data_IF_177090484300
#
_entry.id   IF_177090484300
#
_cell.length_a   1.000
_cell.length_b   1.000
_cell.length_c   1.000
_cell.angle_alpha   90.00
_cell.angle_beta   90.00
_cell.angle_gamma   90.00
#
_symmetry.space_group_name_H-M   'P 1'
#
loop_
_entity.id
_entity.type
_entity.pdbx_description
1 polymer ?
#
# COMPACT_ATOMS: atom_id res chain seq x y z
N UNK A 1 15.19 -4.23 11.57
CA UNK A 1 14.19 -3.14 11.30
C UNK A 1 13.15 -3.13 11.96
N UNK A 2 12.05 -4.13 12.19
CA UNK A 2 10.62 -3.86 12.66
C UNK A 2 10.59 -3.54 14.26
N UNK A 3 11.68 -3.43 14.75
CA UNK A 3 12.00 -2.90 16.16
C UNK A 3 12.11 -1.50 16.35
N UNK A 4 12.78 -1.10 15.40
CA UNK A 4 12.25 0.20 14.62
C UNK A 4 11.37 0.99 14.47
N UNK A 5 9.81 0.17 14.47
CA UNK A 5 8.94 0.87 13.73
C UNK A 5 8.08 1.46 15.06
N UNK A 6 7.45 2.32 14.75
CA UNK A 6 6.60 3.07 15.39
C UNK A 6 5.32 1.98 15.88
N UNK A 7 4.53 2.03 16.86
CA UNK A 7 3.34 0.82 17.07
C UNK A 7 2.68 0.98 15.92
N UNK A 8 1.73 2.25 15.32
CA UNK A 8 1.03 2.18 14.34
C UNK A 8 1.48 2.04 13.39
N UNK A 9 2.63 2.09 12.84
CA UNK A 9 3.43 1.43 11.80
C UNK A 9 3.47 0.24 11.73
N UNK A 10 3.75 -1.04 12.21
CA UNK A 10 4.22 -2.17 12.96
C UNK A 10 2.26 -2.56 12.61
N UNK A 11 1.37 -1.83 12.99
CA UNK A 11 -0.05 -2.22 12.85
C UNK A 11 -0.66 -2.61 11.39
N UNK A 12 0.04 -0.70 10.90
CA UNK A 12 -0.11 -1.03 8.99
C UNK A 12 0.28 -1.75 8.17
N UNK A 13 1.54 -2.51 8.49
CA UNK A 13 2.16 -3.96 8.24
C UNK A 13 1.45 -5.30 8.08
N UNK A 14 1.07 -4.83 9.36
CA UNK A 14 -0.11 -6.09 9.41
C UNK A 14 -1.19 -6.03 8.86
N UNK A 15 -1.73 -5.08 8.91
CA UNK A 15 -3.37 -5.04 7.54
C UNK A 15 -3.19 -4.94 6.15
N UNK A 16 -1.40 -4.85 5.69
CA UNK A 16 -1.05 -5.03 4.01
C UNK A 16 -1.23 -6.80 4.54
N UNK A 17 -0.51 -7.27 5.23
CA UNK A 17 -0.62 -8.64 5.12
C UNK A 17 -1.76 -9.38 5.02
N UNK A 18 -3.31 -8.38 5.73
CA UNK A 18 -4.19 -8.83 5.31
C UNK A 18 -4.66 -8.77 4.51
N UNK A 19 -4.45 -7.36 3.87
CA UNK A 19 -5.31 -7.28 2.42
C UNK A 19 -4.69 -7.99 1.21
N UNK A 20 -3.40 -8.57 1.39
CA UNK A 20 -2.27 -9.46 0.60
C UNK A 20 -3.41 -11.16 0.61
N UNK A 21 -4.15 -11.28 1.99
CA UNK A 21 -4.56 -12.28 1.48
C UNK A 21 -5.96 -12.25 1.39
N UNK A 22 -6.76 -10.76 1.41
CA UNK A 22 -7.73 -10.93 1.03
C UNK A 22 -8.01 -10.37 -0.62
N UNK A 23 -7.11 -9.91 -1.21
CA UNK A 23 -7.01 -10.28 -2.42
C UNK A 23 -6.54 -11.24 -3.11
N UNK A 24 -6.52 -12.72 -2.82
CA UNK A 24 -5.99 -14.07 -3.10
C UNK A 24 -4.37 -13.95 -3.50
N UNK A 25 -3.61 -12.70 -3.00
CA UNK A 25 -2.34 -12.79 -3.33
C UNK A 25 -1.42 -13.34 -2.15
N UNK A 26 -0.86 -14.00 -3.14
CA UNK A 26 0.82 -15.00 -2.70
C UNK A 26 2.01 -14.13 -2.27
N UNK A 27 1.82 -12.61 -2.37
CA UNK A 27 2.71 -11.93 -1.94
C UNK A 27 2.54 -10.51 -1.76
N UNK A 28 3.24 -9.81 -0.78
CA UNK A 28 2.76 -8.57 -0.28
C UNK A 28 3.50 -7.57 -1.21
N UNK A 29 2.44 -6.41 -1.95
CA UNK A 29 2.68 -5.74 -3.03
C UNK A 29 2.49 -4.20 -2.67
N UNK A 30 3.17 -3.16 -2.89
CA UNK A 30 3.23 -2.50 -2.64
C UNK A 30 1.83 -1.51 -2.55
N UNK A 31 0.51 -1.90 -3.74
CA UNK A 31 -0.86 -1.64 -3.08
C UNK A 31 -1.45 -2.05 -2.25
N UNK A 32 -0.76 -3.43 -1.73
CA UNK A 32 -1.00 -3.88 -0.26
C UNK A 32 -0.60 -3.11 1.21
N UNK A 33 0.66 -2.51 1.16
CA UNK A 33 1.30 -1.80 1.95
C UNK A 33 0.21 -0.64 1.66
N UNK A 34 -0.49 0.37 0.80
CA UNK A 34 -1.02 1.53 0.67
C UNK A 34 -2.24 1.23 1.12
N UNK A 35 -3.12 0.12 0.69
CA UNK A 35 -4.11 0.18 1.54
C UNK A 35 -3.94 -0.50 2.86
N UNK A 36 -3.15 -1.34 3.51
CA UNK A 36 -2.89 -1.65 5.08
C UNK A 36 -2.73 0.14 5.79
N UNK A 37 -2.23 0.74 4.60
CA UNK A 37 -2.36 2.28 5.61
C UNK A 37 -3.32 3.09 5.90
N UNK A 38 -4.18 3.03 4.76
CA UNK A 38 -6.01 3.14 4.66
C UNK A 38 -6.71 2.54 5.78
N UNK A 39 -6.25 1.28 6.65
CA UNK A 39 -6.98 1.07 8.17
C UNK A 39 -6.68 2.18 8.69
N UNK A 40 -5.49 3.14 9.20
CA UNK A 40 -5.65 4.28 9.61
C UNK A 40 -6.24 5.16 9.75
N UNK A 41 -6.55 5.77 10.23
CA UNK A 41 -7.76 7.25 10.06
C UNK A 41 -6.50 8.76 9.54
N UNK A 42 -5.62 8.48 10.05
CA UNK A 42 -4.55 9.07 9.41
C UNK A 42 -3.99 9.41 8.29
N UNK A 43 -3.18 8.14 7.53
CA UNK A 43 -3.24 8.01 6.30
C UNK A 43 -4.11 8.24 5.60
N UNK A 44 -5.41 7.79 5.62
CA UNK A 44 -7.24 8.13 4.88
C UNK A 44 -7.26 9.32 5.19
N UNK A 45 -7.19 10.56 6.23
CA UNK A 45 -7.29 11.55 5.96
C UNK A 45 -6.61 12.46 5.29
N UNK A 46 -4.76 12.37 5.00
CA UNK A 46 -3.71 13.05 4.50
C UNK A 46 -4.35 12.66 2.75
N UNK A 47 -4.40 11.20 2.81
CA UNK A 47 -4.94 11.02 1.09
C UNK A 47 -6.00 11.38 0.31
N UNK A 48 -7.00 11.84 1.47
CA UNK A 48 -8.65 11.85 1.24
C UNK A 48 -9.38 10.69 0.77
N UNK A 49 -9.07 9.73 0.83
CA UNK A 49 -9.79 8.23 0.07
C UNK A 49 -9.39 7.18 1.57
N UNK A 50 -11.01 7.45 1.37
CA UNK A 50 -11.28 5.52 2.20
C UNK A 50 -10.79 4.22 1.80
N UNK A 51 -10.39 3.55 2.61
CA UNK A 51 -10.40 1.81 2.18
C UNK A 51 -11.25 1.49 1.17
N UNK A 52 -12.04 1.44 1.41
CA UNK A 52 -13.29 1.04 0.46
C UNK A 52 -13.25 1.35 -1.04
N UNK A 53 -13.06 2.76 -0.87
CA UNK A 53 -12.91 3.20 -2.23
C UNK A 53 -11.82 2.82 -2.85
N UNK A 54 -10.10 2.50 -2.20
CA UNK A 54 -9.29 2.08 -2.75
C UNK A 54 -9.79 0.73 -3.36
N UNK A 55 -10.05 0.03 -2.26
CA UNK A 55 -10.38 -1.36 -2.76
C UNK A 55 -11.04 -1.58 -3.92
N UNK A 56 -12.17 -0.87 -4.07
CA UNK A 56 -13.31 -0.52 -5.61
C UNK A 56 -12.05 -0.25 -6.51
N UNK A 57 -11.16 0.46 -6.37
CA UNK A 57 -10.58 1.14 -8.01
C UNK A 57 -9.25 -0.15 -7.87
N UNK A 58 -8.72 -0.96 -6.93
CA UNK A 58 -7.76 -1.90 -7.26
C UNK A 58 -8.21 -3.17 -7.89
N UNK A 59 -9.52 -3.40 -7.66
CA UNK A 59 -10.42 -4.30 -7.85
C UNK A 59 -10.71 -4.28 -9.79
N UNK A 60 -11.21 -2.83 -9.83
CA UNK A 60 -11.45 -2.52 -11.04
C UNK A 60 -10.29 -2.21 -12.02
N UNK A 61 -8.71 -2.03 -11.46
CA UNK A 61 -7.83 -2.04 -12.05
C UNK A 61 -6.96 -3.52 -12.78
N UNK A 62 -7.58 -4.26 -11.52
CA UNK A 62 -7.30 -5.89 -12.16
C UNK A 62 -8.11 -6.06 -13.36
N UNK A 63 -9.59 -6.12 -12.80
CA UNK A 63 -10.54 -6.22 -14.03
C UNK A 63 -9.93 -5.92 -15.68
N UNK A 64 -9.16 -4.66 -15.65
CA UNK A 64 -9.02 -3.95 -16.56
C UNK A 64 -7.64 -4.57 -17.01
N UNK A 65 -6.72 -4.86 -16.61
CA UNK A 65 -5.04 -6.07 -16.54
C UNK A 65 -5.98 -6.99 -17.40
N UNK A 66 -6.57 -8.02 -17.19
CA UNK A 66 -6.88 -9.27 -17.32
C UNK A 66 -8.07 -8.94 -18.69
N UNK A 67 -8.65 -7.56 -18.53
CA UNK A 67 -9.50 -7.33 -19.92
C UNK A 67 -8.54 -7.59 -21.20
N UNK A 68 -6.84 -6.63 -20.78
CA UNK A 68 -6.19 -6.49 -21.83
C UNK A 68 -5.70 -7.26 -22.37
N UNK A 69 -5.79 -8.53 -22.08
CA UNK A 69 -4.97 -9.87 -22.33
C UNK A 69 -6.13 -11.16 -22.90
N UNK A 70 -7.22 -10.18 -22.82
CA UNK A 70 -8.39 -10.90 -23.17
C UNK A 70 -9.39 -11.84 -22.27
N UNK A 71 -9.10 -11.67 -21.17
CA UNK A 71 -9.61 -12.53 -20.22
C UNK A 71 -10.64 -11.55 -19.32
N UNK A 72 -11.99 -11.89 -19.56
CA UNK A 72 -13.24 -12.03 -18.93
C UNK A 72 -13.59 -12.35 -17.20
N UNK A 73 -13.25 -11.23 -16.42
CA UNK A 73 -13.50 -11.67 -15.48
C UNK A 73 -14.47 -11.52 -14.58
N UNK A 74 -15.67 -11.43 -15.43
CA UNK A 74 -17.17 -10.89 -14.62
C UNK A 74 -17.49 -12.49 -14.36
N UNK A 75 -18.54 -12.34 -13.46
CA UNK A 75 -19.14 -13.31 -12.43
C UNK A 75 -17.77 -14.60 -11.85
N UNK A 76 -16.48 -13.91 -11.84
CA UNK A 76 -15.52 -15.00 -10.82
C UNK A 76 -15.79 -14.15 -9.61
N UNK A 77 -15.81 -14.63 -8.43
CA UNK A 77 -15.06 -14.36 -7.06
C UNK A 77 -13.60 -13.97 -6.75
N UNK A 78 -13.16 -13.64 -6.33
CA UNK A 78 -11.38 -13.56 -6.29
C UNK A 78 -11.72 -15.02 -4.65
N UNK A 79 -10.94 -15.92 -4.81
CA UNK A 79 -10.66 -16.65 -3.92
C UNK A 79 -9.29 -15.87 -3.14
N UNK A 80 -10.33 -15.88 -1.72
CA UNK A 80 -9.38 -15.11 -0.47
C UNK A 80 -8.67 -16.08 -0.24
N UNK A 81 -7.14 -15.80 0.14
CA UNK A 81 -6.47 -16.77 0.86
C UNK A 81 -6.74 -17.28 2.28
N UNK A 82 -6.41 -18.63 3.11
CA UNK A 82 -7.09 -18.74 4.14
C UNK A 82 -6.41 -17.92 4.94
N UNK A 83 -6.93 -16.99 6.31
CA UNK A 83 -6.24 -16.70 7.25
C UNK A 83 -5.50 -17.54 7.89
N UNK A 84 -4.96 -18.55 8.17
CA UNK A 84 -4.26 -20.04 8.75
C UNK A 84 -3.19 -20.17 7.61
N UNK A 85 -1.90 -19.52 7.65
CA UNK A 85 -0.79 -19.83 7.27
C UNK A 85 0.46 -18.90 7.15
N UNK A 86 1.09 -19.19 6.31
CA UNK A 86 2.12 -18.74 6.40
C UNK A 86 1.96 -16.92 5.97
N UNK A 87 2.71 -15.89 6.75
CA UNK A 87 2.27 -14.79 6.32
C UNK A 87 2.68 -14.40 4.61
N UNK A 88 2.21 -13.91 4.17
CA UNK A 88 2.70 -13.49 2.58
C UNK A 88 3.88 -12.78 2.71
N UNK A 89 5.26 -13.38 2.26
CA UNK A 89 6.25 -12.46 2.03
C UNK A 89 6.14 -11.40 1.52
N UNK A 90 7.13 -10.13 1.36
CA UNK A 90 7.33 -8.82 0.82
C UNK A 90 7.73 -8.88 -0.87
N UNK A 91 6.90 -8.36 -2.09
CA UNK A 91 7.74 -8.45 -3.45
C UNK A 91 8.60 -7.63 -3.31
N UNK A 92 9.62 -8.16 -4.59
CA UNK A 92 10.52 -6.90 -4.48
C UNK A 92 10.32 -5.09 -4.43
N UNK A 93 9.00 -5.28 -4.71
CA UNK A 93 8.61 -3.57 -4.79
C UNK A 93 8.16 -3.21 -3.28
N UNK A 94 7.44 -4.09 -3.05
CA UNK A 94 7.33 -3.65 -1.26
C UNK A 94 8.38 -3.42 -0.42
N UNK A 95 9.26 -4.75 -0.46
CA UNK A 95 10.93 -4.09 -0.05
C UNK A 95 11.96 -2.60 -0.41
N UNK A 96 11.24 -2.39 -1.75
CA UNK A 96 11.98 -1.32 -1.73
C UNK A 96 11.15 -0.19 -1.50
N UNK A 97 10.00 0.01 -0.96
CA UNK A 97 9.23 1.02 -0.37
C UNK A 97 9.76 0.90 1.32
N UNK A 98 10.00 -0.16 1.78
CA UNK A 98 10.84 -1.04 3.19
C UNK A 98 12.01 0.33 3.10
N UNK A 99 13.09 0.08 1.84
CA UNK A 99 14.08 0.15 1.84
C UNK A 99 14.26 1.99 2.13
N UNK A 100 13.27 2.39 1.18
CA UNK A 100 12.54 4.32 1.36
C UNK A 100 12.44 4.58 2.29
N UNK A 101 11.57 3.94 3.02
CA UNK A 101 11.02 4.57 4.29
C UNK A 101 12.97 4.09 6.01
N UNK A 102 13.17 3.24 5.34
CA UNK A 102 14.74 3.55 5.81
C UNK A 102 15.47 5.40 6.35
N UNK A 103 15.67 5.35 4.28
CA UNK A 103 16.36 6.37 3.65
C UNK A 103 15.50 7.60 4.59
N UNK A 104 14.15 7.93 4.29
CA UNK A 104 13.93 9.17 5.21
C UNK A 104 13.60 9.33 6.82
N UNK A 105 13.57 7.80 7.35
CA UNK A 105 14.02 7.81 8.97
C UNK A 105 15.48 8.69 9.12
N UNK A 106 16.51 8.20 8.32
CA UNK A 106 18.09 8.66 8.10
C UNK A 106 18.15 10.19 7.91
N UNK A 107 17.47 10.33 6.62
CA UNK A 107 17.84 12.15 6.07
C UNK A 107 17.04 13.32 7.30
N UNK A 108 15.63 12.64 7.33
CA UNK A 108 15.00 13.32 8.97
C UNK A 108 15.71 13.50 10.39
N UNK A 109 17.13 12.51 10.27
CA UNK A 109 18.07 12.02 11.39
C UNK A 109 17.16 10.99 12.72
N UNK A 110 16.07 11.02 12.49
CA UNK A 110 14.87 10.19 13.49
C UNK A 110 15.45 8.35 13.80
N UNK A 111 15.63 8.44 14.85
CA UNK A 111 14.97 6.62 15.04
C UNK A 111 14.46 5.59 14.66
N UNK A 112 12.86 6.18 14.88
CA UNK A 112 12.05 5.53 14.56
C UNK A 112 11.43 5.66 12.95
N UNK A 113 10.86 4.24 12.35
CA UNK A 113 10.47 4.34 11.17
C UNK A 113 9.10 4.75 11.13
N UNK A 114 8.20 5.67 10.76
CA UNK A 114 7.10 6.32 11.27
C UNK A 114 6.03 5.49 9.87
N UNK A 115 4.69 5.76 10.34
CA UNK A 115 4.05 5.72 9.12
C UNK A 115 3.77 7.16 8.20
N UNK A 116 4.39 8.40 8.18
CA UNK A 116 4.61 9.40 7.62
C UNK A 116 6.16 9.05 6.71
N UNK A 117 6.77 7.98 6.82
CA UNK A 117 8.21 7.71 6.19
C UNK A 117 7.12 6.50 5.06
N UNK A 118 6.60 5.88 5.06
CA UNK A 118 5.88 4.83 4.11
C UNK A 118 4.64 5.55 3.63
N UNK A 119 4.33 6.63 4.04
CA UNK A 119 3.62 7.50 3.45
C UNK A 119 4.42 8.31 1.57
N UNK A 120 5.29 8.42 2.61
CA UNK A 120 6.46 9.08 1.29
C UNK A 120 7.33 8.26 0.37
N UNK A 121 7.36 7.27 1.03
CA UNK A 121 7.92 5.85 -0.01
C UNK A 121 7.07 5.44 -1.11
N UNK A 122 6.30 5.54 -0.40
CA UNK A 122 4.53 5.58 -1.58
C UNK A 122 4.37 6.29 -2.60
N UNK A 123 4.63 7.45 -2.26
CA UNK A 123 4.23 8.76 -3.17
C UNK A 123 5.63 8.53 -4.22
N UNK A 124 6.92 8.18 -3.32
CA UNK A 124 7.93 8.01 -4.83
C UNK A 124 7.73 7.13 -5.48
N UNK A 125 6.79 5.88 -5.62
CA UNK A 125 6.61 4.95 -6.63
C UNK A 125 6.53 5.74 -7.97
N UNK A 126 6.61 4.97 -8.79
CA UNK A 126 6.77 5.60 -10.77
C UNK A 126 6.17 4.74 -11.49
N UNK A 127 5.35 4.84 -12.20
CA UNK A 127 4.82 4.29 -13.56
C UNK A 127 4.67 2.85 -13.77
N UNK A 128 4.41 2.24 -13.67
CA UNK A 128 4.09 0.93 -13.55
C UNK A 128 4.00 -0.15 -12.01
N UNK A 129 4.26 0.83 -11.04
CA UNK A 129 4.35 0.03 -9.77
C UNK A 129 2.72 -0.03 -9.05
N UNK A 130 2.67 -0.71 -8.60
CA UNK A 130 0.93 -0.83 -8.03
C UNK A 130 0.05 0.21 -7.48
N UNK A 131 1.16 0.49 -6.69
CA UNK A 131 0.25 1.61 -5.87
C UNK A 131 0.81 2.80 -5.96
N UNK A 132 1.19 3.15 -7.56
CA UNK A 132 1.42 4.77 -7.90
C UNK A 132 -0.01 4.66 -9.13
N UNK A 133 0.04 3.22 -9.44
CA UNK A 133 -1.56 2.78 -10.55
C UNK A 133 -2.65 2.84 -9.54
N UNK A 134 -2.42 2.71 -8.51
CA UNK A 134 -3.72 2.93 -7.34
C UNK A 134 -3.64 4.51 -7.23
N UNK A 135 -3.56 4.53 -6.50
CA UNK A 135 -2.79 6.72 -6.27
C UNK A 135 -3.45 7.14 -7.75
N UNK A 136 -3.01 7.08 -8.68
CA UNK A 136 -3.44 7.75 -10.06
C UNK A 136 -4.71 7.30 -10.29
N UNK A 137 -5.73 6.14 -10.12
CA UNK A 137 -7.02 5.66 -10.31
C UNK A 137 -7.82 6.30 -9.27
N UNK A 138 -7.17 6.51 -8.22
CA UNK A 138 -8.16 7.22 -7.01
C UNK A 138 -8.01 8.87 -7.14
N UNK A 139 -7.37 9.39 -7.96
CA UNK A 139 -7.02 10.69 -8.37
C UNK A 139 -6.14 11.81 -7.18
N UNK A 140 -5.40 10.96 -6.75
CA UNK A 140 -4.94 11.20 -5.44
C UNK A 140 -3.69 12.41 -6.13
N UNK A 141 -3.34 13.84 -5.49
CA UNK A 141 -2.49 14.65 -5.98
C UNK A 141 -1.71 14.47 -5.12
N UNK A 142 -0.38 13.66 -5.34
CA UNK A 142 0.99 13.09 -4.57
C UNK A 142 2.02 14.23 -4.23
N UNK A 143 1.86 15.08 -4.81
CA UNK A 143 2.05 16.58 -4.79
C UNK A 143 1.81 16.99 -3.61
N UNK A 144 0.22 17.34 -3.27
CA UNK A 144 -0.07 18.06 -2.05
C UNK A 144 0.27 17.00 -0.93
N UNK A 145 -0.07 15.84 -1.10
CA UNK A 145 -0.03 14.81 -0.38
C UNK A 145 1.25 15.29 0.79
N UNK A 146 2.21 15.11 -0.29
CA UNK A 146 3.84 14.94 0.53
C UNK A 146 3.86 16.28 0.95
N UNK A 147 3.61 17.23 0.67
CA UNK A 147 3.80 18.79 1.47
C UNK A 147 3.22 18.37 2.91
N UNK A 148 1.60 17.97 2.74
CA UNK A 148 0.80 17.71 4.41
C UNK A 148 2.03 16.58 5.14
N UNK A 149 2.45 15.20 4.69
CA UNK A 149 3.14 14.50 5.53
C UNK A 149 3.94 14.95 5.41
N UNK A 150 4.73 16.30 5.18
CA UNK A 150 6.18 16.67 5.04
C UNK A 150 6.08 17.66 6.86
N UNK A 151 4.91 18.49 6.22
CA UNK A 151 4.22 19.53 7.52
C UNK A 151 3.51 19.05 8.77
N UNK A 152 3.85 17.56 9.07
CA UNK A 152 3.22 17.67 10.25
C UNK A 152 3.53 16.88 11.39
#
# INVERSE_FOLDING_TARGET
MFERFAGDTRKIVGYAMEEARYSGDKRLGTDHLLLGALHDPGPAGLLGVTLDQARAAAAALDRTALASIGIDAQGFERATMPSRGKKPPFSSGARSVMEGMLRYTIDQKSRQITTANLLLSLLDREEHDPAASLLDALGVDRAEVRRRVLSS
#
